data_IF_746888988176
#
_entry.id   IF_746888988176
#
_cell.length_a   1.000
_cell.length_b   1.000
_cell.length_c   1.000
_cell.angle_alpha   90.00
_cell.angle_beta   90.00
_cell.angle_gamma   90.00
#
_symmetry.space_group_name_H-M   'P 1'
#
loop_
_entity.id
_entity.type
_entity.pdbx_description
1 polymer ?
#
# COMPACT_ATOMS: atom_id res chain seq x y z
N UNK A 1 40.70 21.10 16.49
CA UNK A 1 40.37 20.75 15.85
C UNK A 1 38.94 20.47 15.97
N UNK A 2 38.16 21.32 14.50
CA UNK A 2 36.69 21.60 14.98
C UNK A 2 36.66 20.89 13.73
N UNK A 3 35.25 20.40 14.10
CA UNK A 3 34.66 19.68 12.82
C UNK A 3 33.79 20.94 12.62
N UNK A 4 33.91 20.58 10.99
CA UNK A 4 33.07 21.51 10.21
C UNK A 4 31.92 20.19 9.89
N UNK A 5 30.38 20.24 10.41
CA UNK A 5 29.29 20.23 10.14
C UNK A 5 28.69 20.39 9.54
N UNK A 6 28.97 20.02 7.79
CA UNK A 6 28.03 20.58 6.60
C UNK A 6 26.43 21.05 6.80
N UNK A 7 26.01 21.77 7.23
CA UNK A 7 24.80 21.59 6.76
C UNK A 7 24.25 21.79 5.46
N UNK A 8 23.64 20.55 5.09
CA UNK A 8 23.17 20.04 3.89
C UNK A 8 21.76 21.14 3.83
N UNK A 9 21.55 21.97 2.86
CA UNK A 9 20.45 22.81 2.24
C UNK A 9 19.37 21.81 2.07
N UNK A 10 17.98 21.99 2.78
CA UNK A 10 16.84 21.19 2.60
C UNK A 10 16.40 22.49 1.11
N UNK A 11 16.66 21.27 -0.26
CA UNK A 11 16.02 21.93 -1.73
C UNK A 11 14.82 22.57 -1.02
N UNK A 12 14.55 23.76 -1.63
CA UNK A 12 13.07 24.36 -1.12
C UNK A 12 12.37 23.43 -2.73
N UNK A 13 11.11 23.18 -1.59
CA UNK A 13 10.15 22.42 -2.76
C UNK A 13 9.56 23.16 -4.32
N UNK A 14 9.06 22.08 -4.89
CA UNK A 14 8.38 22.75 -6.51
C UNK A 14 7.49 23.75 -5.91
N UNK A 15 7.59 24.96 -6.88
CA UNK A 15 7.03 26.05 -7.21
C UNK A 15 5.60 25.98 -6.71
N UNK A 16 4.76 26.75 -5.94
CA UNK A 16 3.67 26.47 -5.58
C UNK A 16 2.62 26.35 -6.57
N UNK A 17 1.85 25.08 -6.88
CA UNK A 17 0.52 24.82 -7.48
C UNK A 17 1.43 24.01 -8.49
N UNK A 18 2.72 23.62 -8.79
CA UNK A 18 3.36 22.47 -9.23
C UNK A 18 3.10 21.11 -8.69
N UNK A 19 1.79 20.46 -8.81
CA UNK A 19 1.74 19.20 -8.35
C UNK A 19 2.68 18.09 -8.78
N UNK A 20 3.68 18.06 -9.89
CA UNK A 20 4.77 16.89 -9.62
C UNK A 20 6.06 16.81 -8.65
N UNK A 21 5.86 17.74 -7.68
CA UNK A 21 6.37 17.35 -6.75
C UNK A 21 6.06 16.44 -5.18
N UNK A 22 4.19 16.27 -5.44
CA UNK A 22 3.27 15.37 -5.09
C UNK A 22 3.87 14.13 -5.70
N UNK A 23 3.47 14.27 -6.77
CA UNK A 23 3.89 12.90 -7.57
C UNK A 23 4.92 12.34 -7.23
N UNK A 24 6.27 13.06 -7.40
CA UNK A 24 7.54 12.52 -6.84
C UNK A 24 8.25 12.57 -5.33
N UNK A 25 7.16 12.76 -4.71
CA UNK A 25 7.48 12.48 -3.25
C UNK A 25 6.77 11.28 -3.09
N UNK A 26 5.75 11.07 -3.58
CA UNK A 26 4.99 9.36 -3.58
C UNK A 26 6.00 8.60 -4.29
N UNK A 27 6.72 9.17 -5.52
CA UNK A 27 7.27 7.80 -6.29
C UNK A 27 8.96 7.40 -4.85
N UNK A 28 9.10 8.19 -4.42
CA UNK A 28 10.16 8.06 -3.81
C UNK A 28 10.27 7.57 -2.30
N UNK A 29 8.52 7.48 -1.65
CA UNK A 29 8.66 6.53 -0.47
C UNK A 29 8.27 5.44 -0.76
N UNK A 30 8.15 4.74 -1.49
CA UNK A 30 7.97 3.12 -1.54
C UNK A 30 6.89 2.56 -0.58
N UNK A 31 6.26 3.87 -0.18
CA UNK A 31 5.26 3.29 0.63
C UNK A 31 4.01 2.87 -0.27
N UNK A 32 3.57 1.84 0.18
CA UNK A 32 1.91 1.51 -0.82
C UNK A 32 0.88 2.65 -0.54
N UNK A 33 0.64 3.24 -1.65
CA UNK A 33 -0.61 4.03 -1.67
C UNK A 33 -1.51 3.58 -1.01
N UNK A 34 -1.83 3.21 -0.11
CA UNK A 34 -3.01 3.21 0.09
C UNK A 34 -4.27 4.06 -0.57
N UNK A 35 -4.85 3.64 -1.27
CA UNK A 35 -6.36 3.89 -2.30
C UNK A 35 -7.24 3.51 -1.84
N UNK A 36 -7.42 3.42 -0.46
CA UNK A 36 -8.46 3.29 0.65
C UNK A 36 -9.40 4.09 0.48
N UNK A 37 -10.73 3.91 -0.13
CA UNK A 37 -11.84 4.98 -0.37
C UNK A 37 -12.12 5.33 1.51
N UNK A 38 -12.84 6.42 2.00
CA UNK A 38 -13.13 6.31 3.48
C UNK A 38 -14.44 5.43 4.07
N UNK A 39 -14.62 4.95 3.19
CA UNK A 39 -15.66 3.36 3.12
C UNK A 39 -14.94 2.04 3.82
N UNK A 40 -13.54 1.80 3.43
CA UNK A 40 -12.80 0.38 3.52
C UNK A 40 -11.45 1.14 4.46
N UNK A 41 -11.44 2.51 4.85
CA UNK A 41 -10.84 2.51 5.75
C UNK A 41 -11.41 2.36 7.08
N UNK A 42 -13.08 3.12 7.20
CA UNK A 42 -13.54 2.71 8.16
C UNK A 42 -14.09 0.99 8.81
N UNK A 43 -14.09 0.15 7.11
CA UNK A 43 -13.87 -1.37 7.74
C UNK A 43 -12.86 -1.57 8.27
N UNK A 44 -11.43 -1.16 7.97
CA UNK A 44 -10.62 -1.40 8.80
C UNK A 44 -10.34 -1.01 10.00
N UNK A 45 -10.80 0.19 10.43
CA UNK A 45 -10.82 0.55 12.30
C UNK A 45 -11.92 -0.43 13.04
N UNK A 46 -13.24 -0.87 12.04
CA UNK A 46 -13.80 -2.39 12.29
C UNK A 46 -13.08 -3.28 12.99
N UNK A 47 -12.50 -3.68 11.46
CA UNK A 47 -11.74 -5.10 11.67
C UNK A 47 -10.53 -4.83 12.34
N UNK A 48 -9.88 -3.91 13.04
CA UNK A 48 -8.78 -3.90 14.58
C UNK A 48 -9.59 -4.16 15.25
N UNK A 49 -10.96 -3.09 15.95
CA UNK A 49 -11.91 -3.14 17.07
C UNK A 49 -12.06 -5.14 16.95
N UNK A 50 -12.69 -5.58 15.92
CA UNK A 50 -13.24 -7.23 16.33
C UNK A 50 -12.05 -7.76 16.47
N UNK A 51 -10.88 -7.79 15.88
CA UNK A 51 -9.20 -8.22 16.37
C UNK A 51 -8.95 -8.04 18.00
N UNK A 52 -8.88 -6.85 18.25
CA UNK A 52 -8.87 -7.12 19.87
C UNK A 52 -10.16 -7.32 20.73
N UNK A 53 -11.51 -7.53 20.56
CA UNK A 53 -12.36 -8.36 20.79
C UNK A 53 -12.06 -9.45 20.90
N UNK A 54 -11.69 -10.54 19.93
CA UNK A 54 -11.47 -11.78 19.84
C UNK A 54 -10.28 -11.66 20.89
N UNK A 55 -9.19 -11.03 20.98
CA UNK A 55 -7.89 -11.23 21.62
C UNK A 55 -8.77 -11.53 23.17
N UNK A 56 -9.27 -10.33 23.68
CA UNK A 56 -10.19 -10.01 24.78
C UNK A 56 -11.31 -11.35 25.18
N UNK A 57 -11.63 -11.73 24.09
CA UNK A 57 -12.46 -12.78 24.41
C UNK A 57 -12.13 -14.49 24.56
N UNK A 58 -10.70 -14.57 24.14
CA UNK A 58 -9.72 -15.72 24.26
C UNK A 58 -9.15 -15.60 25.81
N UNK A 59 -8.95 -13.64 26.52
CA UNK A 59 -8.60 -14.51 27.68
C UNK A 59 -9.45 -14.48 28.29
N UNK A 60 -10.71 -13.96 28.05
CA UNK A 60 -11.67 -14.37 29.34
C UNK A 60 -11.81 -15.96 29.18
N UNK A 61 -12.13 -16.40 28.38
CA UNK A 61 -12.06 -17.68 27.82
C UNK A 61 -11.06 -18.42 28.80
N UNK A 62 -9.63 -18.30 28.61
CA UNK A 62 -8.39 -18.55 29.48
C UNK A 62 -9.08 -18.78 31.02
N UNK A 63 -9.11 -17.32 31.39
CA UNK A 63 -9.54 -17.29 33.16
C UNK A 63 -11.06 -17.66 33.22
N UNK A 64 -11.65 -18.30 32.85
CA UNK A 64 -12.64 -18.89 32.97
C UNK A 64 -12.52 -20.57 32.79
N UNK A 65 -11.70 -20.81 32.00
CA UNK A 65 -11.46 -22.45 31.95
C UNK A 65 -10.23 -22.79 33.23
N UNK A 66 -9.33 -21.62 33.69
CA UNK A 66 -8.92 -21.97 34.90
C UNK A 66 -10.02 -22.36 36.09
N UNK A 67 -11.35 -22.24 35.86
CA UNK A 67 -12.30 -22.54 37.56
C UNK A 67 -12.71 -23.87 36.29
N UNK A 68 -12.89 -24.54 35.97
CA UNK A 68 -13.63 -25.55 35.47
C UNK A 68 -13.03 -26.19 36.19
N UNK A 69 -14.18 -27.55 36.70
CA UNK A 69 -14.38 -28.39 37.64
C UNK A 69 -14.49 -29.54 36.89
N UNK A 70 -14.92 -29.80 36.09
CA UNK A 70 -15.03 -30.87 35.45
C UNK A 70 -14.62 -31.09 33.99
N UNK A 71 -13.80 -32.07 33.47
CA UNK A 71 -13.15 -32.49 32.38
C UNK A 71 -13.88 -32.31 31.01
N UNK A 72 -15.18 -32.33 31.35
CA UNK A 72 -15.96 -31.92 29.61
C UNK A 72 -16.21 -30.50 29.94
N UNK A 73 -16.17 -29.34 30.83
CA UNK A 73 -16.14 -28.20 31.07
C UNK A 73 -14.67 -27.62 30.40
N UNK A 74 -13.87 -28.34 30.60
CA UNK A 74 -12.20 -28.14 30.49
C UNK A 74 -12.50 -28.61 29.14
N UNK A 75 -12.48 -29.82 28.31
CA UNK A 75 -12.73 -29.74 26.68
C UNK A 75 -13.67 -28.76 25.97
N UNK A 76 -14.23 -28.33 26.38
CA UNK A 76 -15.60 -27.34 26.04
C UNK A 76 -14.67 -25.98 25.98
N UNK A 77 -13.98 -25.82 26.63
CA UNK A 77 -13.18 -24.15 26.98
C UNK A 77 -11.95 -24.39 26.15
N UNK A 78 -11.46 -25.54 25.48
CA UNK A 78 -9.97 -25.54 25.35
C UNK A 78 -10.69 -25.60 23.70
N UNK A 79 -11.52 -26.20 23.39
CA UNK A 79 -12.20 -25.84 22.05
C UNK A 79 -13.03 -24.57 21.71
N UNK A 80 -13.37 -24.08 22.37
CA UNK A 80 -13.81 -22.60 22.15
C UNK A 80 -12.49 -21.97 21.98
N UNK A 81 -11.35 -21.90 22.83
CA UNK A 81 -10.35 -21.05 22.84
C UNK A 81 -9.49 -21.37 21.61
N UNK A 82 -9.52 -22.45 21.03
CA UNK A 82 -8.83 -23.16 19.59
C UNK A 82 -9.45 -22.24 18.35
N UNK A 83 -10.80 -22.28 18.53
CA UNK A 83 -11.84 -22.06 17.40
C UNK A 83 -11.73 -20.36 17.31
N UNK A 84 -11.28 -19.76 18.49
CA UNK A 84 -11.35 -18.49 18.75
C UNK A 84 -9.87 -17.97 18.33
N UNK A 85 -8.90 -18.76 18.62
CA UNK A 85 -7.35 -18.48 18.00
C UNK A 85 -7.53 -19.11 16.25
N UNK A 86 -8.22 -19.64 16.22
CA UNK A 86 -8.17 -19.85 14.37
C UNK A 86 -8.96 -18.44 13.44
N UNK A 87 -10.13 -18.13 14.50
CA UNK A 87 -10.59 -16.76 13.64
C UNK A 87 -9.58 -16.00 13.63
N UNK A 88 -9.28 -15.71 15.03
CA UNK A 88 -8.31 -14.59 15.26
C UNK A 88 -7.22 -14.63 14.03
N UNK A 89 -6.34 -15.21 13.92
CA UNK A 89 -5.46 -15.33 12.60
C UNK A 89 -6.21 -15.34 11.32
N UNK A 90 -7.20 -15.70 10.95
CA UNK A 90 -7.72 -15.35 9.47
C UNK A 90 -7.85 -14.07 9.58
N UNK A 91 -8.68 -13.31 10.49
CA UNK A 91 -8.75 -11.90 10.81
C UNK A 91 -7.70 -11.27 10.86
N UNK A 92 -6.26 -11.23 11.41
CA UNK A 92 -5.27 -10.80 10.82
C UNK A 92 -4.31 -10.78 9.72
N UNK A 93 -4.64 -11.94 8.74
CA UNK A 93 -4.26 -12.14 7.90
C UNK A 93 -4.97 -11.39 6.81
N UNK A 94 -6.40 -11.29 7.07
CA UNK A 94 -7.18 -10.49 5.93
C UNK A 94 -6.81 -8.95 5.85
N UNK A 95 -6.53 -8.02 7.54
CA UNK A 95 -6.16 -7.06 7.64
C UNK A 95 -4.70 -7.00 7.15
N UNK A 96 -3.52 -7.87 6.85
CA UNK A 96 -2.22 -7.88 6.87
C UNK A 96 -2.84 -7.65 4.82
N UNK A 97 -3.48 -8.28 4.52
CA UNK A 97 -3.67 -8.02 2.69
C UNK A 97 -4.44 -6.51 2.58
N UNK A 98 -5.53 -6.14 3.22
CA UNK A 98 -5.95 -5.23 3.28
C UNK A 98 -4.65 -3.97 3.41
N UNK A 99 -3.99 -4.32 4.33
CA UNK A 99 -2.54 -2.93 4.31
C UNK A 99 -1.53 -3.14 3.01
N UNK A 100 -1.98 -3.83 2.59
CA UNK A 100 -0.51 -4.53 1.49
C UNK A 100 -1.42 -4.61 -0.05
N UNK A 101 -2.28 -4.10 -0.28
CA UNK A 101 -2.69 -3.77 -1.28
C UNK A 101 -1.87 -2.76 -2.33
N UNK A 102 -1.22 -3.38 -3.09
CA UNK A 102 -0.47 -2.69 -4.09
C UNK A 102 -1.05 -2.33 -5.39
N UNK A 103 -0.85 -1.42 -6.14
CA UNK A 103 -1.72 -1.10 -7.34
C UNK A 103 -1.81 -1.85 -8.13
N UNK A 104 -2.94 -2.64 -8.83
CA UNK A 104 -2.59 -3.54 -9.68
C UNK A 104 -1.67 -3.33 -10.76
N UNK A 105 -1.29 -4.47 -11.18
CA UNK A 105 -0.05 -4.21 -12.23
C UNK A 105 -0.79 -3.27 -13.28
N UNK A 106 -1.59 -4.06 -13.65
CA UNK A 106 -2.18 -3.14 -14.90
C UNK A 106 -2.55 -1.82 -14.64
N UNK A 107 -2.60 -1.36 -13.79
CA UNK A 107 -2.33 0.28 -13.90
C UNK A 107 -1.35 0.42 -14.12
N UNK A 108 -0.01 0.13 -14.12
CA UNK A 108 1.07 0.59 -14.11
C UNK A 108 1.39 0.09 -15.77
N UNK A 109 0.94 -0.71 -16.33
CA UNK A 109 0.75 -1.75 -17.91
C UNK A 109 0.15 -0.38 -18.91
N UNK A 110 -1.43 -0.41 -18.35
CA UNK A 110 -1.98 1.05 -18.97
C UNK A 110 -1.33 2.31 -19.08
N UNK A 111 -0.50 2.84 -17.91
CA UNK A 111 0.02 3.91 -18.05
C UNK A 111 1.39 4.05 -19.48
N UNK A 112 1.30 2.54 -19.22
CA UNK A 112 3.30 2.91 -20.06
C UNK A 112 2.22 2.82 -21.72
N UNK A 113 1.29 2.16 -22.07
CA UNK A 113 0.91 1.67 -23.40
C UNK A 113 0.39 3.15 -23.92
N UNK A 114 -0.53 3.80 -22.82
CA UNK A 114 -1.15 5.13 -23.00
C UNK A 114 -0.08 6.51 -23.58
N UNK A 115 1.28 6.48 -22.40
CA UNK A 115 2.53 7.34 -23.10
C UNK A 115 3.11 6.64 -24.82
N UNK A 116 2.79 5.82 -24.58
CA UNK A 116 3.57 5.09 -25.97
C UNK A 116 2.89 5.51 -27.33
N UNK A 117 1.41 5.15 -26.43
CA UNK A 117 0.15 5.41 -28.14
C UNK A 117 0.52 7.08 -28.21
N UNK A 118 0.77 8.15 -27.19
CA UNK A 118 0.81 9.41 -27.65
C UNK A 118 2.34 9.91 -27.81
N UNK A 119 3.05 9.17 -27.82
CA UNK A 119 4.38 9.37 -28.34
C UNK A 119 4.24 9.21 -29.94
N UNK A 120 3.41 8.01 -29.89
CA UNK A 120 3.66 7.09 -31.54
C UNK A 120 2.65 8.14 -32.02
N UNK A 121 1.84 9.19 -31.60
CA UNK A 121 0.87 9.83 -32.24
C UNK A 121 1.66 11.23 -32.85
N UNK A 122 2.08 12.12 -31.72
CA UNK A 122 3.17 12.96 -32.20
C UNK A 122 4.26 12.81 -33.23
N UNK A 123 4.58 10.77 -33.01
CA UNK A 123 6.05 10.72 -33.70
C UNK A 123 5.35 11.30 -35.22
N UNK A 124 4.48 10.49 -35.67
CA UNK A 124 3.50 10.33 -37.04
C UNK A 124 2.98 11.26 -37.33
N UNK A 125 2.48 12.52 -36.04
CA UNK A 125 2.35 13.73 -36.71
C UNK A 125 3.62 14.88 -36.95
N UNK A 126 4.72 14.25 -36.50
CA UNK A 126 5.82 14.96 -36.61
C UNK A 126 6.85 14.54 -37.74
N UNK A 127 6.46 13.54 -38.26
CA UNK A 127 6.70 12.79 -39.56
C UNK A 127 6.00 13.14 -40.69
N UNK A 128 4.83 13.13 -40.80
CA UNK A 128 3.74 13.45 -41.92
C UNK A 128 4.06 15.91 -42.10
N UNK A 129 5.02 16.30 -41.11
CA UNK A 129 4.98 17.69 -41.15
C UNK A 129 6.39 18.05 -41.26
N UNK A 130 7.60 16.78 -41.48
CA UNK A 130 9.22 17.17 -41.78
C UNK A 130 9.25 15.61 -42.21
N UNK A 131 9.47 15.56 -43.59
CA UNK A 131 10.28 14.93 -43.85
C UNK A 131 12.01 14.35 -43.15
N UNK A 132 11.71 13.34 -42.45
CA UNK A 132 13.10 13.03 -41.49
C UNK A 132 14.40 12.75 -42.39
N UNK A 133 14.30 12.57 -43.63
CA UNK A 133 15.33 12.18 -44.38
C UNK A 133 16.04 13.65 -44.39
N UNK A 134 15.75 14.31 -44.47
CA UNK A 134 16.54 16.04 -44.72
C UNK A 134 17.65 16.29 -43.71
N UNK A 135 17.18 15.22 -42.37
CA UNK A 135 18.50 15.42 -41.26
C UNK A 135 19.40 14.69 -41.04
N UNK A 136 19.29 13.54 -41.59
CA UNK A 136 20.47 12.74 -41.75
C UNK A 136 21.41 12.78 -42.82
N UNK A 137 21.75 13.84 -43.15
CA UNK A 137 22.55 14.69 -44.39
C UNK A 137 23.03 15.25 -43.95
N UNK A 138 23.46 15.90 -43.03
CA UNK A 138 24.74 17.17 -42.61
C UNK A 138 26.04 16.48 -42.12
N UNK A 139 26.57 15.13 -42.61
CA UNK A 139 28.06 15.10 -41.85
C UNK A 139 28.96 15.51 -43.68
N UNK A 140 29.44 16.32 -43.35
CA UNK A 140 31.02 16.66 -44.43
C UNK A 140 31.26 17.85 -43.61
#
# INVERSE_FOLDING_TARGET
>A
MTENSEIVPRRRGGQPGNLNHLKHGLYIESRSIRNTTAIERAQMTDLIQIITRTKDFINRLYEEGLKCKTIAEYNLTMHNISSAAIALTRLISIHSQFQNTSLPSDFIVTKKTTVLNLVEHYKNRISSVIDLSDLEGGEK
#
